data_IF_699090481099
#
_entry.id   IF_699090481099
#
_cell.length_a   1.000
_cell.length_b   1.000
_cell.length_c   1.000
_cell.angle_alpha   90.00
_cell.angle_beta   90.00
_cell.angle_gamma   90.00
#
_symmetry.space_group_name_H-M   'P 1'
#
loop_
_entity.id
_entity.type
_entity.pdbx_description
1 polymer ?
#
# COMPACT_ATOMS: atom_id res chain seq x y z
N UNK A 1 -23.73 -8.71 -56.31
CA UNK A 1 -24.00 -7.70 -55.42
C UNK A 1 -24.67 -8.14 -53.51
N UNK A 2 -23.94 -8.19 -52.52
CA UNK A 2 -24.82 -8.14 -51.49
C UNK A 2 -25.77 -7.53 -51.36
N UNK A 3 -26.92 -7.95 -50.83
CA UNK A 3 -28.25 -7.29 -50.21
C UNK A 3 -27.64 -6.70 -48.92
N UNK A 4 -28.19 -5.14 -49.30
CA UNK A 4 -27.83 -4.59 -48.14
C UNK A 4 -28.16 -4.60 -46.74
N UNK A 5 -28.91 -5.79 -46.27
CA UNK A 5 -29.01 -6.60 -45.44
C UNK A 5 -27.89 -7.24 -44.49
N UNK A 6 -27.44 -8.19 -45.69
CA UNK A 6 -26.31 -8.74 -45.47
C UNK A 6 -24.85 -7.91 -44.61
N UNK A 7 -24.83 -6.65 -45.81
CA UNK A 7 -23.25 -5.81 -45.42
C UNK A 7 -23.93 -5.27 -43.80
N UNK A 8 -24.85 -4.86 -43.36
CA UNK A 8 -24.99 -4.51 -42.06
C UNK A 8 -25.05 -5.92 -41.31
N UNK A 9 -25.40 -6.72 -41.55
CA UNK A 9 -25.34 -7.71 -40.40
C UNK A 9 -23.63 -7.97 -40.33
N UNK A 10 -22.76 -8.29 -41.34
CA UNK A 10 -21.73 -8.49 -41.39
C UNK A 10 -20.63 -6.96 -40.37
N UNK A 11 -21.11 -5.60 -40.85
CA UNK A 11 -20.83 -4.80 -40.02
C UNK A 11 -21.09 -4.87 -38.79
N UNK A 12 -22.34 -5.51 -38.51
CA UNK A 12 -22.79 -5.00 -37.01
C UNK A 12 -21.72 -5.91 -35.92
N UNK A 13 -21.61 -7.61 -36.42
CA UNK A 13 -20.83 -8.85 -36.13
C UNK A 13 -19.22 -7.76 -36.21
N UNK A 14 -18.92 -7.39 -36.94
CA UNK A 14 -17.70 -6.69 -36.63
C UNK A 14 -17.19 -5.69 -35.94
N UNK A 15 -18.40 -4.95 -35.70
CA UNK A 15 -18.60 -3.54 -34.64
C UNK A 15 -18.51 -4.47 -33.35
N UNK A 16 -19.17 -5.23 -33.04
CA UNK A 16 -19.60 -5.78 -31.71
C UNK A 16 -17.64 -6.77 -31.41
N UNK A 17 -17.10 -7.45 -32.17
CA UNK A 17 -16.20 -8.58 -32.04
C UNK A 17 -15.19 -7.17 -31.47
N UNK A 18 -15.02 -6.15 -32.29
CA UNK A 18 -13.97 -5.45 -31.61
C UNK A 18 -14.08 -4.16 -30.73
N UNK A 19 -15.48 -3.89 -30.36
CA UNK A 19 -16.05 -2.87 -29.07
C UNK A 19 -16.02 -3.56 -27.81
N UNK A 20 -16.30 -5.54 -27.83
CA UNK A 20 -16.13 -6.13 -26.57
C UNK A 20 -14.82 -6.00 -25.65
N UNK A 21 -13.56 -6.18 -26.96
CA UNK A 21 -12.44 -6.07 -26.59
C UNK A 21 -12.12 -5.28 -25.82
N UNK A 22 -12.26 -4.16 -26.45
CA UNK A 22 -11.66 -2.83 -26.56
C UNK A 22 -12.54 -2.33 -24.91
N UNK A 23 -13.85 -2.79 -24.62
CA UNK A 23 -14.42 -2.00 -23.41
C UNK A 23 -14.41 -3.04 -22.12
N UNK A 24 -13.60 -4.36 -22.87
CA UNK A 24 -13.12 -5.18 -21.62
C UNK A 24 -11.40 -4.73 -21.18
N UNK A 25 -10.81 -4.57 -22.44
CA UNK A 25 -9.68 -3.84 -22.14
C UNK A 25 -9.81 -3.12 -21.19
N UNK A 26 -10.45 -2.23 -21.54
CA UNK A 26 -10.32 -0.37 -20.73
C UNK A 26 -10.99 -0.71 -19.20
N UNK A 27 -12.17 -2.13 -19.03
CA UNK A 27 -12.30 -2.35 -18.07
C UNK A 27 -11.03 -2.98 -16.75
N UNK A 28 -10.88 -3.89 -17.77
CA UNK A 28 -9.18 -4.63 -16.89
C UNK A 28 -8.32 -3.42 -16.69
N UNK A 29 -8.09 -2.87 -17.17
CA UNK A 29 -6.89 -1.79 -16.53
C UNK A 29 -7.55 -0.39 -15.79
N UNK A 30 -8.36 -0.29 -16.19
CA UNK A 30 -9.00 0.42 -14.88
C UNK A 30 -9.22 -0.07 -13.50
N UNK A 31 -10.02 -1.35 -13.76
CA UNK A 31 -10.08 -2.43 -12.39
C UNK A 31 -8.71 -2.31 -12.01
N UNK A 32 -7.17 -2.69 -12.79
CA UNK A 32 -5.98 -2.92 -11.62
C UNK A 32 -5.77 -1.75 -10.97
N UNK A 33 -5.77 -0.39 -12.04
CA UNK A 33 -5.84 1.19 -11.99
C UNK A 33 -6.28 1.51 -10.35
N UNK A 34 -7.79 1.22 -10.28
CA UNK A 34 -8.62 0.95 -9.13
C UNK A 34 -7.33 0.23 -7.92
N UNK A 35 -7.10 -1.05 -8.15
CA UNK A 35 -6.69 -1.42 -7.24
C UNK A 35 -5.48 -1.00 -6.45
N UNK A 36 -4.39 -0.48 -7.56
CA UNK A 36 -3.18 0.27 -7.46
C UNK A 36 -3.76 1.72 -6.59
N UNK A 37 -4.59 2.26 -6.96
CA UNK A 37 -4.87 3.50 -5.88
C UNK A 37 -5.85 2.94 -4.35
N UNK A 38 -5.82 1.78 -4.23
CA UNK A 38 -6.57 1.15 -2.91
C UNK A 38 -5.59 0.56 -2.17
N UNK A 39 -4.22 0.71 -2.38
CA UNK A 39 -3.01 0.10 -1.28
C UNK A 39 -2.98 1.60 -0.68
N UNK A 40 -3.41 2.65 -0.82
CA UNK A 40 -3.03 3.86 -0.28
C UNK A 40 -3.60 4.33 1.13
N UNK A 41 -2.42 3.45 2.03
CA UNK A 41 -2.53 4.21 3.10
C UNK A 41 -2.67 6.12 3.47
N UNK A 42 -3.78 6.60 3.90
CA UNK A 42 -3.48 7.51 3.79
C UNK A 42 -2.43 8.52 4.76
N UNK A 43 -1.52 9.29 4.87
CA UNK A 43 -0.47 10.07 6.12
C UNK A 43 -1.90 10.20 6.96
N UNK A 44 -2.99 10.41 6.89
CA UNK A 44 -4.04 11.21 8.30
C UNK A 44 -4.41 9.19 8.95
N UNK A 45 -4.57 8.43 8.30
CA UNK A 45 -4.70 7.25 9.47
C UNK A 45 -3.27 6.83 10.34
N UNK A 46 -2.24 7.09 9.85
CA UNK A 46 -0.92 7.21 10.15
C UNK A 46 -0.63 8.12 11.20
N UNK A 47 -1.02 9.29 11.17
CA UNK A 47 -1.21 9.85 12.28
C UNK A 47 -2.64 9.48 13.67
N UNK A 48 -3.49 8.89 12.81
CA UNK A 48 -4.60 8.97 13.66
C UNK A 48 -4.48 7.63 14.59
N UNK A 49 -3.55 6.53 14.10
CA UNK A 49 -2.90 5.35 15.01
C UNK A 49 -2.40 5.94 16.15
N UNK A 50 -1.77 6.99 16.01
CA UNK A 50 -1.27 7.53 17.24
C UNK A 50 -2.01 8.01 18.21
N UNK A 51 -3.24 8.33 18.31
CA UNK A 51 -4.53 8.49 18.99
C UNK A 51 -5.23 7.44 19.49
N UNK A 52 -5.05 6.23 18.56
CA UNK A 52 -5.71 4.36 18.77
C UNK A 52 -4.71 3.79 19.53
N UNK A 53 -3.20 3.80 19.24
CA UNK A 53 -2.70 2.84 20.13
C UNK A 53 -1.20 4.15 20.06
N UNK A 54 -1.48 5.07 21.43
CA UNK A 54 -0.58 6.04 21.74
C UNK A 54 0.81 4.97 22.34
N UNK A 55 0.73 4.09 22.45
CA UNK A 55 1.89 3.14 23.38
C UNK A 55 2.13 2.72 22.49
N UNK A 56 2.03 2.48 20.88
CA UNK A 56 2.71 1.98 20.15
C UNK A 56 3.22 3.19 19.41
N UNK A 57 3.10 4.25 18.77
CA UNK A 57 3.17 5.20 17.82
C UNK A 57 2.44 6.65 18.83
N UNK A 58 3.23 6.66 19.69
CA UNK A 58 3.23 8.30 20.40
C UNK A 58 3.41 9.83 19.12
N UNK A 59 2.37 10.70 19.70
CA UNK A 59 2.57 11.86 19.03
C UNK A 59 3.07 11.85 17.66
N UNK A 60 2.60 11.31 17.02
CA UNK A 60 2.74 11.22 15.47
C UNK A 60 2.38 12.63 14.85
N UNK A 61 3.29 12.76 13.80
CA UNK A 61 3.56 14.45 13.56
C UNK A 61 3.69 13.94 11.96
N UNK A 62 3.11 14.27 10.94
CA UNK A 62 3.23 14.79 9.31
C UNK A 62 4.61 15.67 8.67
N UNK A 63 5.68 14.60 8.78
CA UNK A 63 7.04 14.53 8.42
C UNK A 63 7.39 14.77 6.34
N UNK A 64 6.33 14.20 6.21
CA UNK A 64 6.40 14.61 4.65
C UNK A 64 7.78 15.65 3.64
N UNK A 65 7.61 16.37 3.94
CA UNK A 65 8.35 17.50 3.68
C UNK A 65 9.61 17.52 3.87
N UNK A 66 9.63 16.80 5.19
CA UNK A 66 11.22 16.49 5.89
C UNK A 66 12.16 15.35 5.34
N UNK A 67 11.39 13.82 5.20
CA UNK A 67 12.03 13.15 5.26
C UNK A 67 12.14 12.43 3.54
N UNK A 68 10.79 13.09 2.73
CA UNK A 68 10.71 12.89 1.53
C UNK A 68 11.57 13.67 0.72
N UNK A 69 12.37 13.00 0.07
CA UNK A 69 13.62 13.64 -0.97
C UNK A 69 13.75 12.75 -2.19
N UNK A 70 14.62 13.37 -3.21
CA UNK A 70 14.68 12.75 -4.06
C UNK A 70 15.50 11.66 -4.36
N UNK A 71 15.95 11.49 -2.90
CA UNK A 71 17.10 9.83 -2.94
C UNK A 71 15.99 8.88 -2.32
N UNK A 72 15.05 9.67 -1.72
CA UNK A 72 13.85 8.98 -0.85
C UNK A 72 12.49 9.32 -1.05
N UNK A 73 12.33 8.86 -2.37
CA UNK A 73 10.67 9.32 -3.39
C UNK A 73 9.81 8.52 -2.35
N UNK A 74 9.25 8.58 -1.45
CA UNK A 74 8.36 8.43 -0.76
C UNK A 74 7.34 9.94 -0.89
N UNK A 75 5.82 9.00 -0.73
CA UNK A 75 4.57 9.24 -0.85
C UNK A 75 4.62 10.87 0.05
N UNK A 76 4.57 9.84 1.24
CA UNK A 76 3.95 10.62 2.39
C UNK A 76 5.33 10.07 3.68
N UNK A 77 5.41 10.95 4.57
CA UNK A 77 6.15 10.42 5.78
C UNK A 77 5.51 11.05 7.33
N UNK A 78 5.38 9.92 8.27
CA UNK A 78 4.75 10.54 9.31
C UNK A 78 6.09 9.98 10.47
N UNK A 79 6.53 10.77 11.52
CA UNK A 79 7.19 10.29 12.77
C UNK A 79 6.50 10.53 13.92
N UNK A 80 6.74 9.28 14.48
CA UNK A 80 6.98 9.31 16.06
C UNK A 80 7.72 9.32 16.63
N UNK A 81 8.27 9.23 18.47
CA UNK A 81 9.09 9.18 19.19
C UNK A 81 9.23 7.50 19.14
N UNK A 82 8.86 6.58 18.33
CA UNK A 82 8.84 4.77 18.59
C UNK A 82 9.37 4.58 17.01
N UNK A 83 9.05 5.46 16.00
CA UNK A 83 9.30 5.18 14.49
C UNK A 83 9.23 6.08 13.72
N UNK A 84 9.44 6.09 12.36
CA UNK A 84 8.66 6.93 11.40
C UNK A 84 8.88 5.82 10.20
N UNK A 85 7.35 6.25 9.72
CA UNK A 85 6.81 5.40 8.37
C UNK A 85 6.72 6.03 7.44
N UNK A 86 7.29 5.48 6.24
CA UNK A 86 7.29 6.18 5.28
C UNK A 86 6.59 5.57 4.10
N UNK A 87 5.54 5.92 3.28
CA UNK A 87 4.98 5.51 2.31
C UNK A 87 5.30 5.34 0.90
N UNK A 88 5.69 4.08 0.14
CA UNK A 88 5.96 4.21 -1.56
C UNK A 88 5.21 4.61 -2.60
N UNK A 89 5.36 5.01 -3.35
CA UNK A 89 4.54 4.51 -4.74
C UNK A 89 4.73 3.01 -5.35
N UNK A 90 5.93 2.48 -4.81
CA UNK A 90 6.33 0.89 -5.15
C UNK A 90 7.07 0.09 -3.73
N UNK A 91 6.56 -1.02 -4.31
CA UNK A 91 7.33 -1.84 -3.09
C UNK A 91 8.67 -1.86 -3.35
N UNK A 92 8.88 -1.66 -4.49
CA UNK A 92 10.69 -1.43 -5.00
C UNK A 92 11.17 -0.29 -4.25
N UNK A 93 10.55 0.69 -4.10
CA UNK A 93 11.28 1.87 -3.71
C UNK A 93 11.19 1.81 -2.35
N UNK A 94 10.10 1.33 -1.72
CA UNK A 94 9.87 0.62 -0.24
C UNK A 94 10.86 -0.51 0.24
N UNK A 95 11.21 -1.23 -0.79
CA UNK A 95 12.53 -2.48 -0.22
C UNK A 95 13.55 -1.57 -0.43
N UNK A 96 13.89 -0.44 -1.17
CA UNK A 96 15.32 0.09 -1.57
C UNK A 96 15.53 1.02 0.25
N UNK A 97 14.69 1.62 0.18
CA UNK A 97 14.32 2.11 1.37
C UNK A 97 14.91 1.86 2.69
N UNK A 98 14.30 0.16 2.87
CA UNK A 98 15.03 -0.62 3.77
C UNK A 98 15.91 -1.03 4.12
N UNK A 99 16.54 -0.66 2.69
CA UNK A 99 17.94 -1.87 2.90
C UNK A 99 19.27 -0.56 2.93
N UNK A 100 18.89 0.39 2.87
CA UNK A 100 19.95 1.84 3.02
C UNK A 100 19.49 2.40 4.27
N UNK A 101 18.18 1.96 4.95
CA UNK A 101 17.90 3.21 5.97
C UNK A 101 18.65 2.02 7.07
N UNK A 102 19.35 2.30 8.00
CA UNK A 102 19.44 1.50 9.20
C UNK A 102 18.22 0.79 10.24
N UNK A 103 18.47 0.10 11.43
CA UNK A 103 16.70 -0.37 11.55
C UNK A 103 15.50 -0.40 10.98
N UNK A 104 15.32 -0.20 9.47
CA UNK A 104 14.25 0.26 8.79
C UNK A 104 13.93 -1.96 8.58
N UNK A 105 12.42 -1.53 8.58
CA UNK A 105 11.61 -2.81 8.12
C UNK A 105 10.86 -2.78 6.68
N UNK A 106 10.41 -3.15 6.33
CA UNK A 106 9.59 -3.33 4.92
C UNK A 106 8.32 -3.71 5.08
N UNK A 107 7.39 -3.14 5.10
CA UNK A 107 5.65 -3.84 5.20
C UNK A 107 4.95 -3.55 4.11
N UNK A 108 5.07 -4.30 3.12
CA UNK A 108 4.41 -3.75 1.31
C UNK A 108 5.43 -2.68 0.70
N UNK A 109 4.30 -1.67 0.74
CA UNK A 109 4.67 -0.44 0.51
C UNK A 109 5.11 0.39 1.38
N UNK A 110 5.31 0.49 2.44
CA UNK A 110 5.78 1.18 3.71
C UNK A 110 6.97 0.40 4.11
N UNK A 111 7.84 1.59 4.55
CA UNK A 111 9.00 1.42 5.39
C UNK A 111 9.06 2.24 6.47
N UNK A 112 9.40 1.42 7.72
CA UNK A 112 8.89 1.39 8.70
C UNK A 112 10.65 1.56 9.40
N UNK A 113 10.80 2.52 10.20
CA UNK A 113 12.26 3.18 10.60
C UNK A 113 11.91 2.96 12.30
N UNK A 114 12.30 2.03 12.82
CA UNK A 114 12.45 2.15 14.09
C UNK A 114 13.25 2.43 14.76
N UNK A 115 13.00 3.65 16.31
CA UNK A 115 14.21 3.80 17.08
C UNK A 115 14.40 2.86 17.91
N UNK A 116 16.04 2.75 18.09
CA UNK A 116 16.59 1.86 18.77
C UNK A 116 15.91 1.83 20.25
N UNK A 117 15.75 0.72 20.88
CA UNK A 117 15.18 0.70 22.24
C UNK A 117 14.11 1.52 22.45
N UNK A 118 13.46 1.50 21.44
CA UNK A 118 12.05 2.48 21.94
C UNK A 118 10.68 1.31 21.98
N UNK A 119 11.00 0.07 20.93
CA UNK A 119 9.93 -0.77 20.55
C UNK A 119 10.69 -1.88 21.26
N UNK A 120 10.05 -3.33 22.08
CA UNK A 120 10.00 -4.79 21.63
C UNK A 120 10.48 -5.18 20.54
N UNK A 121 10.48 -6.68 19.90
CA UNK A 121 10.55 -7.21 18.78
C UNK A 121 9.08 -7.20 18.80
N UNK A 122 8.25 -7.51 20.28
CA UNK A 122 6.68 -7.55 20.32
C UNK A 122 5.75 -6.93 19.49
N UNK A 123 5.76 -5.72 19.71
CA UNK A 123 5.51 -4.54 19.81
C UNK A 123 5.92 -3.92 18.43
N UNK A 124 6.93 -3.52 18.09
CA UNK A 124 7.09 -3.31 16.50
C UNK A 124 6.67 -4.39 15.72
N UNK A 125 6.10 -5.98 15.71
CA UNK A 125 5.28 -6.39 15.21
C UNK A 125 4.08 -6.33 14.71
N UNK A 126 3.68 -5.92 16.27
CA UNK A 126 1.81 -5.19 17.18
C UNK A 126 1.71 -4.31 15.64
N UNK A 127 3.11 -3.00 16.12
CA UNK A 127 2.85 -1.59 15.46
C UNK A 127 2.43 -2.19 13.68
N UNK A 128 3.49 -2.88 13.31
CA UNK A 128 2.74 -2.96 11.66
C UNK A 128 1.85 -3.92 11.25
N UNK A 129 0.90 -4.81 12.16
CA UNK A 129 -0.20 -5.01 12.04
C UNK A 129 -1.17 -3.68 12.14
N UNK A 130 -0.76 -2.93 13.32
CA UNK A 130 -2.41 -1.98 12.88
C UNK A 130 -1.80 -1.21 11.57
N UNK A 131 -0.78 -1.40 10.75
CA UNK A 131 -0.92 -0.81 9.68
C UNK A 131 -1.45 -1.62 8.68
N UNK A 132 -1.46 -2.99 8.55
CA UNK A 132 -2.15 -3.85 7.96
C UNK A 132 -3.35 -3.76 7.95
N UNK A 133 -4.39 -3.44 9.44
CA UNK A 133 -5.68 -3.49 9.79
C UNK A 133 -6.07 -2.13 8.91
N UNK A 134 -5.81 -0.96 7.83
CA UNK A 134 -5.84 -0.55 7.61
C UNK A 134 -6.63 -0.57 6.38
N UNK A 135 -5.90 -1.79 5.44
CA UNK A 135 -6.78 -2.17 4.62
C UNK A 135 -7.61 -3.39 4.67
N UNK A 136 -7.98 -4.15 5.88
CA UNK A 136 -8.68 -5.08 5.80
C UNK A 136 -10.04 -4.90 7.26
N UNK A 137 -10.15 -4.22 7.49
CA UNK A 137 -11.38 -3.52 8.11
C UNK A 137 -12.41 -2.04 8.55
N UNK A 138 -13.87 -2.11 8.57
CA UNK A 138 -13.90 -1.02 9.26
C UNK A 138 -15.06 -1.78 10.50
N UNK A 139 -14.87 -2.84 10.96
CA UNK A 139 -15.70 -3.49 11.99
C UNK A 139 -14.69 -5.14 12.48
N UNK A 140 -14.11 -4.88 13.43
CA UNK A 140 -13.83 -5.98 14.63
C UNK A 140 -13.67 -7.87 14.06
N UNK A 141 -12.27 -8.21 14.26
CA UNK A 141 -12.06 -9.59 15.76
C UNK A 141 -10.85 -9.59 15.27
N UNK A 142 -10.31 -10.06 17.03
CA UNK A 142 -9.52 -10.90 17.10
C UNK A 142 -8.29 -11.03 16.06
N UNK A 143 -7.22 -11.44 16.60
CA UNK A 143 -5.86 -12.19 16.20
C UNK A 143 -5.01 -12.18 17.42
N UNK A 144 -5.34 -13.35 17.93
CA UNK A 144 -4.58 -14.42 18.69
C UNK A 144 -3.86 -15.71 17.93
N UNK A 145 -2.56 -15.41 18.21
CA UNK A 145 -1.72 -16.37 16.97
C UNK A 145 -1.07 -15.87 16.18
N UNK A 146 0.07 -15.09 15.91
CA UNK A 146 0.62 -14.80 14.68
C UNK A 146 2.35 -15.22 14.36
N UNK A 147 2.37 -16.54 15.36
CA UNK A 147 3.71 -16.78 15.00
C UNK A 147 4.72 -17.29 13.53
N UNK A 148 3.80 -17.41 12.58
CA UNK A 148 3.26 -17.75 11.17
C UNK A 148 3.48 -17.29 10.00
N UNK A 149 3.24 -15.68 9.93
CA UNK A 149 2.75 -14.95 8.95
C UNK A 149 3.96 -14.36 7.80
N UNK A 150 3.98 -14.99 6.68
CA UNK A 150 4.77 -14.84 5.81
C UNK A 150 5.32 -13.03 5.13
N UNK A 151 4.40 -12.36 5.42
CA UNK A 151 4.71 -10.97 4.69
C UNK A 151 5.18 -9.80 5.75
N UNK A 152 5.33 -10.11 7.16
CA UNK A 152 6.95 -9.64 7.75
C UNK A 152 7.94 -9.99 7.47
N UNK A 153 8.17 -9.80 5.75
CA UNK A 153 9.15 -10.24 5.33
C UNK A 153 10.75 -9.47 5.60
N UNK A 154 11.88 -9.39 6.60
CA UNK A 154 12.98 -8.69 6.42
C UNK A 154 13.45 -8.97 5.30
N UNK A 155 13.19 -9.69 4.09
CA UNK A 155 13.65 -10.16 3.15
C UNK A 155 12.88 -9.56 1.63
N UNK A 156 13.61 -8.06 1.28
CA UNK A 156 13.30 -8.16 -0.12
C UNK A 156 14.17 -9.25 -0.74
N UNK A 157 13.32 -10.14 -1.62
CA UNK A 157 13.76 -11.28 -2.48
C UNK A 157 13.20 -11.37 -3.79
#
# INVERSE_FOLDING_TARGET
>A
MPSGSALRAWVRTVVIVLAVPVLFLGWFLGCLWYLELRDDIPASWAVELGTLNPELFPAPVDTTAQTCTEDLPCRWAVTSDTAVVMMFTSQKDACQAAHTLPGTLRHDWLAVQFTPGALSVEERANLLLHFDAYERYPYGEGIDDMSWLPWITPNCS
#
